data_IF_227309051496
#
_entry.id   IF_227309051496
#
_cell.length_a   1.000
_cell.length_b   1.000
_cell.length_c   1.000
_cell.angle_alpha   90.00
_cell.angle_beta   90.00
_cell.angle_gamma   90.00
#
_symmetry.space_group_name_H-M   'P 1'
#
loop_
_entity.id
_entity.type
_entity.pdbx_description
1 polymer ?
#
# COMPACT_ATOMS: atom_id res chain seq x y z
N UNK A 1 -12.65 -26.92 17.38
CA UNK A 1 -11.25 -25.83 16.55
C UNK A 1 -11.55 -24.60 16.60
N UNK A 2 -10.72 -23.80 17.01
CA UNK A 2 -11.01 -22.14 16.64
C UNK A 2 -10.13 -21.67 15.14
N UNK A 3 -10.68 -20.91 13.64
CA UNK A 3 -9.64 -20.72 13.25
C UNK A 3 -8.55 -19.65 13.87
N UNK A 4 -7.32 -19.58 13.21
CA UNK A 4 -6.07 -18.89 13.65
C UNK A 4 -5.93 -18.04 11.94
N UNK A 5 -6.31 -16.25 12.20
CA UNK A 5 -5.94 -15.64 11.25
C UNK A 5 -4.64 -14.93 11.56
N UNK A 6 -3.18 -14.79 10.98
CA UNK A 6 -2.28 -14.52 11.10
C UNK A 6 -2.33 -13.17 10.40
N UNK A 7 -1.87 -12.00 10.84
CA UNK A 7 -1.43 -10.60 10.51
C UNK A 7 -0.17 -10.41 10.63
N UNK A 8 0.16 -9.98 9.69
CA UNK A 8 1.54 -8.69 9.69
C UNK A 8 1.03 -7.02 9.45
N UNK A 9 2.23 -6.84 10.35
CA UNK A 9 1.95 -4.88 10.56
C UNK A 9 3.21 -4.60 9.40
N UNK A 10 2.66 -3.99 8.56
CA UNK A 10 3.93 -3.41 8.04
C UNK A 10 4.03 -2.11 8.41
N UNK A 11 5.30 -2.21 9.51
CA UNK A 11 5.54 -0.97 10.20
C UNK A 11 7.03 -0.28 9.55
N UNK A 12 6.28 0.11 8.06
CA UNK A 12 7.78 0.60 7.41
C UNK A 12 7.94 2.25 7.18
N UNK A 13 8.95 3.49 6.61
CA UNK A 13 9.44 4.03 6.38
C UNK A 13 9.11 5.20 5.08
N UNK A 14 7.62 5.07 4.15
CA UNK A 14 7.23 5.97 3.39
C UNK A 14 8.38 7.52 3.32
N UNK A 15 8.47 7.37 1.94
CA UNK A 15 8.54 9.34 1.65
C UNK A 15 7.71 9.79 1.07
N UNK A 16 7.29 11.22 1.70
CA UNK A 16 6.49 11.93 0.96
C UNK A 16 6.80 12.21 -0.41
N UNK A 17 5.81 11.89 -1.67
CA UNK A 17 5.45 11.68 -2.65
C UNK A 17 6.54 10.84 -3.58
N UNK A 18 7.35 10.10 -2.87
CA UNK A 18 8.07 8.72 -3.67
C UNK A 18 6.96 7.70 -3.87
N UNK A 19 6.10 7.75 -4.42
CA UNK A 19 5.52 6.67 -4.81
C UNK A 19 6.08 5.23 -5.04
N UNK A 20 6.95 5.03 -6.02
CA UNK A 20 7.33 4.35 -6.43
C UNK A 20 8.32 3.53 -5.23
N UNK A 21 9.13 4.20 -4.66
CA UNK A 21 10.17 3.53 -3.51
C UNK A 21 8.89 2.91 -2.08
N UNK A 22 7.65 3.83 -1.76
CA UNK A 22 6.78 3.14 -0.79
C UNK A 22 6.22 1.83 -1.42
N UNK A 23 5.64 1.72 -2.98
CA UNK A 23 5.49 0.37 -3.29
C UNK A 23 6.47 -0.23 -3.29
N UNK A 24 7.81 -0.47 -3.28
CA UNK A 24 8.97 -1.00 -2.67
C UNK A 24 8.62 -1.77 -1.39
N UNK A 25 8.74 -0.27 -0.80
CA UNK A 25 8.37 -1.13 0.57
C UNK A 25 7.77 -2.13 1.25
N UNK A 26 6.31 -1.75 0.52
CA UNK A 26 5.09 -2.22 0.48
C UNK A 26 5.06 -3.82 0.13
N UNK A 27 5.58 -4.15 -0.99
CA UNK A 27 6.35 -5.50 -2.05
C UNK A 27 7.06 -6.36 -0.70
N UNK A 28 8.42 -5.41 -0.63
CA UNK A 28 9.36 -6.12 0.89
C UNK A 28 8.54 -6.43 1.77
N UNK A 29 7.12 -5.76 2.74
CA UNK A 29 6.73 -6.11 3.67
C UNK A 29 5.95 -7.48 3.20
N UNK A 30 5.42 -7.49 1.87
CA UNK A 30 4.47 -8.57 1.85
C UNK A 30 5.28 -10.12 1.70
N UNK A 31 6.36 -9.79 0.92
CA UNK A 31 7.26 -11.13 1.09
C UNK A 31 7.98 -11.26 2.45
N UNK A 32 8.36 -10.65 3.11
CA UNK A 32 8.62 -10.33 4.49
C UNK A 32 7.56 -11.32 5.42
N UNK A 33 5.95 -10.78 5.38
CA UNK A 33 5.37 -11.62 5.90
C UNK A 33 4.84 -13.03 5.18
N UNK A 34 5.28 -13.77 4.51
CA UNK A 34 4.69 -15.20 4.15
C UNK A 34 4.45 -16.06 4.78
N UNK A 35 3.07 -16.51 4.91
CA UNK A 35 2.36 -17.24 5.83
C UNK A 35 1.42 -16.92 6.35
N UNK A 36 1.57 -14.93 6.52
CA UNK A 36 0.87 -14.65 6.96
C UNK A 36 -0.89 -14.34 6.24
N UNK A 37 -1.97 -14.44 6.61
CA UNK A 37 -3.31 -13.96 5.73
C UNK A 37 -3.59 -12.88 5.24
N UNK A 38 -2.89 -11.40 6.11
CA UNK A 38 -2.87 -10.02 6.03
C UNK A 38 -1.93 -9.55 6.35
N UNK A 39 -1.22 -8.25 5.22
CA UNK A 39 -0.54 -7.45 5.47
C UNK A 39 -1.11 -6.08 5.50
N UNK A 40 -0.86 -5.24 6.65
CA UNK A 40 -1.76 -4.03 7.29
C UNK A 40 -0.74 -2.70 7.32
N UNK A 41 -0.16 -1.99 5.98
CA UNK A 41 0.11 -0.71 6.05
C UNK A 41 -0.25 0.07 6.86
N UNK A 42 0.39 1.04 6.98
CA UNK A 42 0.31 2.42 8.17
C UNK A 42 -1.12 3.63 6.93
N UNK A 43 -0.79 4.28 7.39
CA UNK A 43 -1.96 5.48 7.07
C UNK A 43 -1.51 6.36 5.95
N UNK A 44 -1.76 6.58 4.73
CA UNK A 44 -1.52 7.15 3.67
C UNK A 44 -0.29 6.09 3.01
N UNK A 45 0.15 5.34 3.48
CA UNK A 45 1.40 4.30 2.82
C UNK A 45 2.07 4.33 1.09
N UNK A 46 1.16 4.40 0.96
CA UNK A 46 1.26 4.48 -0.88
C UNK A 46 2.09 5.71 -1.02
N UNK A 47 1.53 6.90 -0.66
CA UNK A 47 1.84 8.90 -0.63
C UNK A 47 2.92 8.89 0.06
N UNK A 48 2.99 8.32 0.99
CA UNK A 48 3.74 8.99 2.23
C UNK A 48 3.00 10.05 3.35
N UNK A 49 3.00 10.31 4.52
CA UNK A 49 2.22 11.14 5.60
C UNK A 49 2.90 12.08 5.87
N UNK A 50 2.80 13.71 6.16
CA UNK A 50 1.56 14.05 5.54
C UNK A 50 1.66 14.05 4.36
N UNK A 51 0.57 13.80 2.98
CA UNK A 51 1.37 14.48 1.28
C UNK A 51 1.03 16.15 1.42
N UNK A 52 -0.03 16.99 2.16
CA UNK A 52 -0.73 18.06 2.31
C UNK A 52 -0.83 18.46 0.97
N UNK A 53 -0.67 19.86 0.23
CA UNK A 53 -1.19 19.84 -1.24
C UNK A 53 -0.82 18.90 -2.35
N UNK A 54 0.14 18.22 -1.78
CA UNK A 54 0.48 17.15 -3.49
C UNK A 54 -0.77 16.06 -3.77
N UNK A 55 -1.92 16.45 -2.64
CA UNK A 55 -3.54 15.76 -3.27
C UNK A 55 -4.32 16.20 -3.66
N UNK A 56 -3.85 17.74 -3.93
CA UNK A 56 -4.18 18.50 -4.86
C UNK A 56 -4.35 18.47 -6.24
N UNK A 57 -2.82 17.99 -6.51
CA UNK A 57 -2.32 17.58 -8.01
C UNK A 57 -2.57 16.00 -9.08
N UNK A 58 -3.70 16.82 -9.80
CA UNK A 58 -3.82 15.45 -11.05
C UNK A 58 -2.77 14.76 -11.23
N UNK A 59 -1.25 15.07 -11.30
CA UNK A 59 -0.49 14.33 -11.40
C UNK A 59 0.06 13.01 -10.41
N UNK A 60 0.03 13.38 -9.47
CA UNK A 60 0.33 12.71 -8.66
C UNK A 60 -0.68 11.86 -7.70
N UNK A 61 -2.49 12.61 -8.18
CA UNK A 61 -3.53 11.73 -7.98
C UNK A 61 -3.40 9.78 -8.86
N UNK A 62 -3.13 10.47 -9.95
CA UNK A 62 -2.77 8.99 -11.57
C UNK A 62 -1.63 8.56 -10.88
N UNK A 63 -0.55 9.17 -10.74
CA UNK A 63 0.62 8.29 -10.08
C UNK A 63 0.01 7.51 -9.08
N UNK A 64 -0.59 7.94 -8.04
CA UNK A 64 -0.80 7.08 -6.72
C UNK A 64 -1.97 5.96 -7.29
N UNK A 65 -2.99 6.17 -8.07
CA UNK A 65 -4.04 5.55 -8.55
C UNK A 65 -3.16 4.26 -9.15
N UNK A 66 -2.80 4.57 -10.54
CA UNK A 66 -1.75 3.88 -11.12
C UNK A 66 -1.12 2.66 -10.39
N UNK A 67 -0.19 2.72 -9.47
CA UNK A 67 0.43 2.33 -8.56
C UNK A 67 -0.06 1.73 -7.31
N UNK A 68 -1.35 1.75 -7.07
CA UNK A 68 -2.28 0.70 -6.52
C UNK A 68 -2.72 -0.19 -7.30
N UNK A 69 -3.37 0.28 -8.46
CA UNK A 69 -3.81 -0.96 -9.29
C UNK A 69 -2.56 -1.72 -9.52
N UNK A 70 -1.20 -1.37 -9.84
CA UNK A 70 -0.34 -2.24 -10.02
C UNK A 70 -0.10 -3.29 -8.90
N UNK A 71 -0.08 -2.55 -7.62
CA UNK A 71 0.38 -3.60 -6.67
C UNK A 71 -0.86 -4.76 -6.43
N UNK A 72 -2.17 -4.15 -6.83
CA UNK A 72 -3.12 -5.15 -6.60
C UNK A 72 -3.02 -5.95 -7.15
N UNK A 73 -2.55 -6.04 -8.68
CA UNK A 73 -2.08 -7.31 -9.52
C UNK A 73 -0.68 -8.32 -9.26
N UNK A 74 -0.29 -7.51 -8.54
CA UNK A 74 1.03 -8.74 -7.55
C UNK A 74 0.33 -9.10 -6.59
N UNK A 75 -0.92 -9.07 -6.31
CA UNK A 75 -1.34 -10.28 -4.65
C UNK A 75 -2.40 -10.86 -5.93
N UNK A 76 -2.73 -11.18 -7.07
CA UNK A 76 -3.04 -12.19 -8.18
C UNK A 76 -2.54 -13.54 -7.61
N UNK A 77 -1.38 -13.78 -7.20
CA UNK A 77 0.12 -14.73 -6.94
C UNK A 77 -0.89 -15.59 -5.41
N UNK A 78 -1.59 -15.66 -4.98
CA UNK A 78 -2.40 -16.55 -4.26
C UNK A 78 -1.44 -16.25 -2.53
N UNK A 79 -0.53 -15.30 -2.73
CA UNK A 79 0.55 -14.58 -1.51
C UNK A 79 -1.32 -14.12 -0.41
N UNK A 80 -0.22 -13.21 0.37
CA UNK A 80 -0.75 -12.78 1.89
C UNK A 80 -1.90 -11.50 1.20
N UNK A 81 -2.93 -10.82 1.33
CA UNK A 81 -3.71 -10.46 1.55
C UNK A 81 -3.13 -8.79 1.48
N UNK A 82 -3.18 -7.84 1.44
CA UNK A 82 -2.91 -6.56 1.76
C UNK A 82 -3.81 -5.30 1.85
N UNK A 83 -3.83 -4.64 3.17
CA UNK A 83 -4.54 -3.55 3.38
C UNK A 83 -3.76 -2.42 3.09
N UNK A 84 -3.96 -1.28 2.40
CA UNK A 84 -2.89 -0.10 1.77
C UNK A 84 -3.69 0.80 2.13
N UNK A 85 -3.33 2.09 2.22
CA UNK A 85 -4.17 3.65 2.46
C UNK A 85 -3.13 4.40 1.22
N UNK A 86 -3.94 5.15 0.65
CA UNK A 86 -3.77 6.10 -0.82
C UNK A 86 -5.08 7.00 -0.51
N UNK A 87 -4.59 8.52 -0.74
CA UNK A 87 -5.52 9.73 -1.49
C UNK A 87 -5.91 8.84 -2.89
N UNK A 88 -7.43 9.36 -2.88
CA UNK A 88 -8.15 8.04 -4.04
C UNK A 88 -9.37 9.41 -4.62
N UNK A 89 -9.12 9.44 -5.72
CA UNK A 89 -10.09 10.22 -6.30
C UNK A 89 -10.91 9.71 -6.95
N UNK A 90 -12.53 9.78 -5.84
CA UNK A 90 -13.66 9.55 -6.31
C UNK A 90 -14.96 10.74 -7.09
N UNK A 91 -15.10 10.07 -8.22
CA UNK A 91 -16.41 11.29 -9.16
C UNK A 91 -15.50 12.49 -9.75
N UNK A 92 -14.32 12.75 -10.01
CA UNK A 92 -13.48 13.45 -10.86
C UNK A 92 -13.51 15.38 -10.39
#
# INVERSE_FOLDING_TARGET
>A
MTETLAIAIAQINPTVGDVGHNIGLLRTARKAAAGCALVVGGELCVSGYPPEDLVLKRGFQAAVRDAVEDLARDTADGGSAMLVSAPWVVDG
#
